data_IF_005186888729
#
_entry.id   IF_005186888729
#
_cell.length_a   1.000
_cell.length_b   1.000
_cell.length_c   1.000
_cell.angle_alpha   90.00
_cell.angle_beta   90.00
_cell.angle_gamma   90.00
#
_symmetry.space_group_name_H-M   'P 1'
#
loop_
_entity.id
_entity.type
_entity.pdbx_description
1 polymer ?
#
# COMPACT_ATOMS: atom_id res chain seq x y z
N UNK A 1 -10.75 -19.11 -4.60
CA UNK A 1 -11.81 -19.72 -5.97
C UNK A 1 -13.34 -19.97 -5.48
N UNK A 2 -13.56 -20.63 -4.45
CA UNK A 2 -15.24 -21.24 -3.89
C UNK A 2 -16.14 -19.85 -4.27
N UNK A 3 -15.86 -19.13 -3.32
CA UNK A 3 -16.31 -18.01 -3.44
C UNK A 3 -17.00 -17.36 -4.69
N UNK A 4 -15.94 -17.27 -5.34
CA UNK A 4 -15.99 -16.45 -7.15
C UNK A 4 -16.86 -17.58 -7.79
N UNK A 5 -16.76 -19.05 -7.67
CA UNK A 5 -17.72 -19.71 -8.13
C UNK A 5 -18.68 -20.10 -8.03
N UNK A 6 -19.00 -19.74 -6.82
CA UNK A 6 -20.47 -19.96 -6.41
C UNK A 6 -21.46 -18.62 -6.61
N UNK A 7 -20.37 -17.55 -6.29
CA UNK A 7 -20.95 -16.22 -7.03
C UNK A 7 -21.23 -16.02 -8.75
N UNK A 8 -20.61 -16.70 -9.29
CA UNK A 8 -20.89 -16.60 -10.89
C UNK A 8 -22.44 -18.09 -11.29
N UNK A 9 -22.07 -19.17 -10.48
CA UNK A 9 -23.51 -20.31 -10.62
C UNK A 9 -24.67 -18.91 -10.03
N UNK A 10 -24.79 -18.33 -9.28
CA UNK A 10 -25.88 -17.93 -8.86
C UNK A 10 -26.56 -16.11 -9.03
N UNK A 11 -25.08 -15.76 -10.20
CA UNK A 11 -25.65 -13.77 -10.74
C UNK A 11 -26.49 -13.80 -11.74
N UNK A 12 -27.29 -14.82 -12.04
CA UNK A 12 -28.28 -14.88 -12.71
C UNK A 12 -29.48 -14.46 -12.17
N UNK A 13 -29.71 -14.81 -11.12
CA UNK A 13 -30.72 -14.43 -10.14
C UNK A 13 -30.24 -13.71 -8.85
N UNK A 14 -29.08 -13.59 -8.43
CA UNK A 14 -28.95 -12.84 -7.33
C UNK A 14 -28.10 -11.62 -8.05
N UNK A 15 -28.38 -10.20 -7.36
CA UNK A 15 -27.27 -9.20 -7.87
C UNK A 15 -26.30 -8.60 -7.14
N UNK A 16 -26.36 -9.25 -6.01
CA UNK A 16 -25.21 -9.01 -5.04
C UNK A 16 -23.91 -9.80 -5.45
N UNK A 17 -24.21 -11.61 -6.04
CA UNK A 17 -23.73 -12.37 -6.93
C UNK A 17 -23.41 -11.83 -8.05
N UNK A 18 -23.90 -11.07 -9.10
CA UNK A 18 -23.79 -10.77 -10.51
C UNK A 18 -22.60 -9.27 -9.84
N UNK A 19 -23.10 -8.03 -8.91
CA UNK A 19 -22.37 -7.14 -8.89
C UNK A 19 -20.79 -7.85 -8.39
N UNK A 20 -20.57 -8.66 -7.04
CA UNK A 20 -19.17 -9.27 -6.82
C UNK A 20 -18.66 -9.82 -8.05
N UNK A 21 -19.41 -10.73 -9.54
CA UNK A 21 -18.22 -10.77 -10.13
C UNK A 21 -18.01 -9.90 -11.15
N UNK A 22 -18.82 -8.65 -11.53
CA UNK A 22 -17.96 -7.66 -12.12
C UNK A 22 -17.04 -6.55 -11.36
N UNK A 23 -17.35 -6.88 -10.08
CA UNK A 23 -16.40 -6.06 -9.79
C UNK A 23 -14.93 -7.30 -9.65
N UNK A 24 -14.79 -7.95 -9.14
CA UNK A 24 -14.15 -9.34 -9.38
C UNK A 24 -13.14 -9.22 -10.62
N UNK A 25 -14.12 -9.18 -11.68
CA UNK A 25 -13.36 -8.87 -12.99
C UNK A 25 -12.83 -7.31 -13.33
N UNK A 26 -13.66 -6.71 -12.56
CA UNK A 26 -12.81 -5.00 -12.67
C UNK A 26 -11.59 -5.34 -11.80
N UNK A 27 -11.36 -5.31 -10.76
CA UNK A 27 -10.21 -5.80 -9.80
C UNK A 27 -9.02 -6.38 -10.22
N UNK A 28 -9.76 -8.00 -11.13
CA UNK A 28 -8.38 -8.53 -11.51
C UNK A 28 -7.88 -8.31 -12.98
N UNK A 29 -8.85 -7.65 -14.02
CA UNK A 29 -8.21 -6.66 -14.87
C UNK A 29 -7.25 -6.03 -14.42
N UNK A 30 -7.40 -4.58 -13.41
CA UNK A 30 -6.60 -3.40 -12.90
C UNK A 30 -5.45 -4.18 -11.89
N UNK A 31 -5.35 -5.13 -11.78
CA UNK A 31 -4.10 -5.83 -11.13
C UNK A 31 -3.13 -6.72 -11.35
N UNK A 32 -3.99 -7.56 -13.04
CA UNK A 32 -2.83 -8.30 -13.34
C UNK A 32 -2.73 -7.97 -14.99
N UNK A 33 -2.41 -6.39 -15.19
CA UNK A 33 -2.06 -5.96 -16.69
C UNK A 33 -1.15 -6.48 -16.84
N UNK A 34 0.31 -7.11 -16.29
CA UNK A 34 1.72 -7.59 -16.71
C UNK A 34 1.71 -8.80 -16.89
N UNK A 35 0.41 -9.96 -17.31
CA UNK A 35 0.35 -11.17 -17.66
C UNK A 35 0.10 -11.49 -19.06
N UNK A 36 -0.59 -10.38 -19.87
CA UNK A 36 -1.14 -10.79 -20.97
C UNK A 36 -0.21 -9.97 -21.81
N UNK A 37 0.51 -10.48 -22.79
CA UNK A 37 1.79 -9.90 -23.98
C UNK A 37 1.39 -9.26 -25.09
N UNK A 38 -0.23 -9.03 -25.44
CA UNK A 38 -0.94 -8.89 -26.32
C UNK A 38 -1.86 -8.00 -26.60
N UNK A 39 -2.77 -7.46 -25.60
CA UNK A 39 -4.06 -7.02 -25.25
C UNK A 39 -3.91 -6.79 -23.65
N UNK A 40 -3.40 -5.37 -23.67
CA UNK A 40 -3.10 -4.31 -22.32
C UNK A 40 -4.81 -4.28 -22.46
N UNK A 41 -5.19 -4.66 -21.20
CA UNK A 41 -6.72 -4.02 -21.13
C UNK A 41 -6.66 -2.74 -21.00
N UNK A 42 -7.61 -2.27 -22.14
CA UNK A 42 -7.28 -0.23 -21.86
C UNK A 42 -8.22 0.12 -20.57
N UNK A 43 -7.67 1.47 -20.13
CA UNK A 43 -8.44 1.86 -19.12
C UNK A 43 -10.55 1.99 -19.06
N UNK A 44 -10.35 2.31 -20.01
CA UNK A 44 -11.77 1.83 -21.10
C UNK A 44 -12.34 0.77 -19.85
N UNK A 45 -11.71 -0.62 -20.21
CA UNK A 45 -12.31 -2.13 -19.98
C UNK A 45 -12.54 -2.27 -18.72
N UNK A 46 -11.37 -1.77 -17.94
CA UNK A 46 -12.13 -1.67 -16.03
C UNK A 46 -13.34 -0.50 -15.78
N UNK A 47 -13.32 0.69 -16.45
CA UNK A 47 -14.24 1.78 -16.12
C UNK A 47 -15.64 0.52 -16.43
N UNK A 48 -15.60 -0.33 -17.68
CA UNK A 48 -16.51 -0.76 -18.27
C UNK A 48 -17.45 -1.86 -17.22
N UNK A 49 -16.44 -2.52 -16.52
CA UNK A 49 -16.63 -3.78 -15.67
C UNK A 49 -17.04 -3.19 -14.40
N UNK A 50 -16.36 -1.94 -14.13
CA UNK A 50 -16.26 -1.43 -12.48
C UNK A 50 -18.13 -0.43 -12.68
N UNK A 51 -18.09 0.43 -13.92
CA UNK A 51 -19.81 0.61 -13.83
C UNK A 51 -20.37 -0.76 -14.17
N UNK A 52 -20.16 -1.51 -14.87
CA UNK A 52 -21.44 -2.88 -14.34
C UNK A 52 -21.71 -3.33 -12.88
N UNK A 53 -20.40 -3.05 -12.36
CA UNK A 53 -20.28 -3.37 -10.62
C UNK A 53 -21.22 -2.68 -10.09
N UNK A 54 -21.04 -1.00 -10.30
CA UNK A 54 -21.44 -0.40 -9.42
C UNK A 54 -22.95 -0.27 -9.86
N UNK A 55 -23.42 -0.46 -11.14
CA UNK A 55 -25.07 0.01 -11.61
C UNK A 55 -25.96 -1.55 -11.02
N UNK A 56 -24.92 -2.74 -10.75
CA UNK A 56 -25.65 -3.85 -10.23
C UNK A 56 -25.88 -3.92 -8.37
N UNK A 57 -24.79 -3.33 -8.27
CA UNK A 57 -24.68 -3.01 -6.40
C UNK A 57 -26.31 -1.97 -5.80
N UNK A 58 -26.86 -2.73 -5.83
CA UNK A 58 -28.50 -2.24 -4.94
C UNK A 58 -28.05 -1.70 -3.40
N UNK A 59 -28.70 -0.31 -3.06
CA UNK A 59 -28.46 0.21 -2.16
C UNK A 59 -28.97 -0.81 -0.35
N UNK A 60 -28.55 -0.81 0.58
CA UNK A 60 -28.81 -1.61 1.29
C UNK A 60 -30.28 -1.29 1.98
N UNK A 61 -30.86 -2.37 1.81
CA UNK A 61 -32.50 -2.24 2.57
C UNK A 61 -32.57 -2.39 3.84
N UNK A 62 -33.79 -2.06 4.10
CA UNK A 62 -34.12 -1.66 5.67
C UNK A 62 -34.08 -3.34 6.57
N UNK A 63 -34.36 -4.52 5.61
CA UNK A 63 -34.45 -5.85 6.17
C UNK A 63 -33.03 -7.13 5.42
N UNK A 64 -31.65 -6.33 4.97
CA UNK A 64 -31.22 -6.53 4.17
C UNK A 64 -29.56 -6.79 5.63
N UNK A 65 -29.12 -8.39 5.80
CA UNK A 65 -28.14 -8.31 6.66
C UNK A 65 -26.86 -7.84 5.59
N UNK A 66 -25.73 -7.14 6.24
CA UNK A 66 -24.39 -6.84 5.77
C UNK A 66 -23.71 -8.32 5.21
N UNK A 67 -23.30 -8.67 4.20
CA UNK A 67 -22.83 -9.74 4.06
C UNK A 67 -21.43 -9.52 3.56
N UNK A 68 -20.21 -10.80 3.83
CA UNK A 68 -19.20 -10.54 3.26
C UNK A 68 -18.68 -10.23 1.67
N UNK A 69 -19.64 -10.77 1.13
CA UNK A 69 -19.55 -10.52 -0.58
C UNK A 69 -19.53 -8.96 -1.44
N UNK A 70 -20.41 -8.47 -0.18
CA UNK A 70 -21.00 -6.88 -0.62
C UNK A 70 -19.86 -6.16 0.34
N UNK A 71 -19.05 -6.58 1.15
CA UNK A 71 -18.05 -5.43 1.34
C UNK A 71 -16.86 -5.46 0.38
N UNK A 72 -16.63 -6.93 0.46
CA UNK A 72 -15.64 -7.76 -0.94
C UNK A 72 -16.11 -6.79 -2.16
N UNK A 73 -17.44 -6.73 -2.77
CA UNK A 73 -17.28 -6.22 -4.07
C UNK A 73 -16.77 -4.33 -3.67
N UNK A 74 -17.28 -3.93 -2.26
CA UNK A 74 -16.88 -2.74 -2.20
C UNK A 74 -15.44 -2.58 -2.34
N UNK A 75 -14.86 -3.19 -1.66
CA UNK A 75 -13.17 -3.30 -1.93
C UNK A 75 -12.78 -3.52 -3.14
N UNK A 76 -13.40 -4.49 -3.89
CA UNK A 76 -12.92 -4.14 -5.55
C UNK A 76 -12.91 -2.93 -6.39
N UNK A 77 -14.26 -2.55 -5.90
CA UNK A 77 -14.75 -1.33 -6.30
C UNK A 77 -13.53 -0.16 -5.71
N UNK A 78 -12.98 -0.23 -4.76
CA UNK A 78 -12.31 0.96 -4.26
C UNK A 78 -11.22 0.85 -4.85
N UNK A 79 -10.19 -0.74 -5.06
CA UNK A 79 -9.34 -0.74 -5.32
C UNK A 79 -8.69 -0.10 -6.96
N UNK A 80 -9.90 -0.81 -7.80
CA UNK A 80 -10.44 -0.01 -9.02
C UNK A 80 -10.15 1.33 -9.08
N UNK A 81 -11.39 2.07 -8.52
CA UNK A 81 -11.20 3.36 -8.46
C UNK A 81 -9.66 4.57 -7.30
N UNK A 82 -8.75 3.68 -6.67
CA UNK A 82 -7.68 4.16 -6.69
C UNK A 82 -6.70 3.59 -7.99
N UNK A 83 -7.12 2.66 -8.63
CA UNK A 83 -5.58 2.40 -9.88
C UNK A 83 -6.45 3.32 -10.98
N UNK A 84 -7.63 4.33 -10.83
CA UNK A 84 -7.92 5.11 -11.54
C UNK A 84 -7.78 6.81 -11.24
N UNK A 85 -7.23 6.92 -10.32
CA UNK A 85 -6.93 8.08 -9.55
C UNK A 85 -8.06 8.83 -8.99
N UNK A 86 -8.81 8.09 -9.10
CA UNK A 86 -10.42 8.23 -8.95
C UNK A 86 -10.30 8.49 -6.79
N UNK A 87 -9.52 9.33 -6.73
CA UNK A 87 -8.81 9.26 -4.89
C UNK A 87 -10.49 9.63 -4.14
N UNK A 88 -10.87 10.44 -4.27
CA UNK A 88 -12.19 10.53 -3.38
C UNK A 88 -13.22 9.96 -3.37
N UNK A 89 -13.93 9.34 -4.55
CA UNK A 89 -14.89 7.87 -4.52
C UNK A 89 -14.42 6.80 -4.32
N UNK A 90 -12.76 6.62 -4.91
CA UNK A 90 -11.89 5.31 -3.88
C UNK A 90 -12.35 5.55 -2.65
N UNK A 91 -11.93 6.37 -1.40
CA UNK A 91 -12.50 7.03 -0.28
C UNK A 91 -13.60 6.83 0.15
N UNK A 92 -14.90 7.08 -0.74
CA UNK A 92 -16.12 6.92 -0.10
C UNK A 92 -16.40 5.63 -0.32
N UNK A 93 -16.03 4.88 -1.52
CA UNK A 93 -16.03 3.08 -1.13
C UNK A 93 -15.41 2.59 -0.05
N UNK A 94 -14.11 2.95 0.08
CA UNK A 94 -13.60 2.20 1.43
C UNK A 94 -14.20 2.92 2.62
N UNK A 95 -14.73 3.70 2.52
CA UNK A 95 -15.53 4.11 3.96
C UNK A 95 -17.20 3.31 4.88
N UNK A 96 -17.29 3.33 3.14
CA UNK A 96 -18.50 2.15 3.28
C UNK A 96 -17.92 0.94 3.71
N UNK A 97 -16.65 0.11 2.72
CA UNK A 97 -16.66 -0.72 3.19
C UNK A 97 -15.84 -1.04 5.29
N UNK A 98 -15.89 0.16 5.64
CA UNK A 98 -15.18 0.07 7.02
C UNK A 98 -16.53 0.28 7.72
N UNK A 99 -17.65 0.64 7.52
CA UNK A 99 -18.64 0.95 8.04
C UNK A 99 -19.22 -0.20 8.12
N UNK A 100 -19.21 -1.06 6.44
CA UNK A 100 -20.29 -2.36 7.33
C UNK A 100 -19.43 -3.66 7.67
N UNK A 101 -18.03 -3.48 7.70
CA UNK A 101 -16.89 -4.70 8.68
C UNK A 101 -17.26 -4.79 9.91
N UNK A 102 -17.31 -3.34 10.24
CA UNK A 102 -17.70 -3.39 11.58
C UNK A 102 -18.98 -3.37 12.11
N UNK A 103 -19.90 -3.33 11.25
CA UNK A 103 -21.18 -4.55 11.20
C UNK A 103 -21.32 -5.38 11.36
N UNK A 104 -20.05 -5.96 11.00
CA UNK A 104 -20.03 -7.71 11.00
C UNK A 104 -19.57 -8.27 12.35
N UNK A 105 -19.26 -7.13 13.21
CA UNK A 105 -19.33 -7.02 14.86
C UNK A 105 -18.02 -8.34 14.65
N UNK A 106 -16.65 -8.13 13.99
CA UNK A 106 -15.73 -9.38 14.24
C UNK A 106 -15.21 -8.89 15.14
N UNK A 107 -15.08 -8.19 15.93
CA UNK A 107 -14.21 -7.70 17.26
C UNK A 107 -15.20 -8.22 18.69
N UNK A 108 -16.10 -8.84 18.32
CA UNK A 108 -17.00 -9.72 18.97
C UNK A 108 -16.38 -10.58 19.46
N UNK A 109 -16.23 -11.19 20.41
CA UNK A 109 -15.14 -12.63 20.20
C UNK A 109 -16.62 -13.70 20.39
N UNK A 110 -17.62 -13.41 21.25
CA UNK A 110 -19.04 -14.46 21.18
C UNK A 110 -19.44 -14.65 20.55
N UNK A 111 -19.82 -13.14 19.31
CA UNK A 111 -20.26 -13.40 18.02
C UNK A 111 -19.63 -14.24 17.35
N UNK A 112 -18.22 -13.85 16.97
CA UNK A 112 -17.26 -14.67 15.82
C UNK A 112 -17.24 -16.46 16.69
N UNK A 113 -17.27 -16.81 17.71
CA UNK A 113 -17.21 -17.71 18.19
C UNK A 113 -18.15 -19.05 17.95
N UNK A 114 -19.57 -18.36 17.32
CA UNK A 114 -20.74 -18.71 16.81
C UNK A 114 -20.88 -19.73 15.47
N UNK A 115 -19.51 -18.91 15.17
CA UNK A 115 -19.15 -18.99 13.38
C UNK A 115 -18.39 -20.30 13.11
N UNK A 116 -18.27 -20.64 11.88
CA UNK A 116 -17.46 -21.97 11.78
C UNK A 116 -15.79 -21.43 11.59
N UNK A 117 -14.98 -22.07 11.99
CA UNK A 117 -13.42 -21.40 11.58
C UNK A 117 -13.31 -21.09 10.73
N UNK A 118 -13.72 -21.49 9.01
CA UNK A 118 -13.23 -21.15 7.81
C UNK A 118 -13.89 -19.65 7.53
N UNK A 119 -15.45 -19.62 7.86
CA UNK A 119 -15.66 -18.34 8.27
C UNK A 119 -15.55 -16.91 8.82
N UNK A 120 -15.05 -17.73 10.39
CA UNK A 120 -13.92 -16.53 11.55
C UNK A 120 -12.58 -15.95 10.44
N UNK A 121 -12.00 -17.21 9.98
CA UNK A 121 -10.56 -16.51 9.38
C UNK A 121 -10.79 -15.73 8.46
N UNK A 122 -12.20 -16.23 7.43
CA UNK A 122 -12.57 -15.12 6.17
C UNK A 122 -12.80 -13.83 6.83
N UNK A 123 -13.62 -13.68 7.64
CA UNK A 123 -14.07 -12.21 8.13
C UNK A 123 -12.91 -11.44 8.68
N UNK A 124 -11.97 -11.94 9.35
CA UNK A 124 -10.81 -11.23 9.93
C UNK A 124 -9.73 -11.07 8.81
N UNK A 125 -9.57 -11.50 7.76
CA UNK A 125 -8.99 -11.54 6.88
C UNK A 125 -9.48 -10.20 5.86
N UNK A 126 -11.15 -9.82 5.61
CA UNK A 126 -11.37 -8.72 4.88
C UNK A 126 -11.20 -8.08 6.10
N UNK A 127 -11.50 -8.10 7.29
CA UNK A 127 -11.50 -7.08 8.08
C UNK A 127 -9.97 -6.51 8.29
N UNK A 128 -8.41 -6.93 8.04
CA UNK A 128 -7.60 -6.52 8.27
C UNK A 128 -7.08 -6.31 6.73
N UNK A 129 -7.58 -6.19 5.49
CA UNK A 129 -7.65 -5.88 4.35
C UNK A 129 -8.26 -4.48 4.52
N UNK A 130 -9.39 -3.99 4.91
CA UNK A 130 -9.78 -3.10 5.37
C UNK A 130 -9.18 -2.29 6.01
N UNK A 131 -8.66 -2.42 6.65
CA UNK A 131 -7.41 -2.19 7.57
C UNK A 131 -6.34 -1.34 6.79
N UNK A 132 -5.57 -2.15 6.17
CA UNK A 132 -4.35 -2.12 5.57
C UNK A 132 -4.38 -0.78 4.35
N UNK A 133 -5.81 -0.87 4.06
CA UNK A 133 -6.47 0.53 2.80
C UNK A 133 -6.80 1.53 3.43
N UNK A 134 -7.34 1.49 4.79
CA UNK A 134 -7.60 2.95 5.79
C UNK A 134 -6.55 3.47 6.08
N UNK A 135 -5.43 2.64 6.24
CA UNK A 135 -4.24 3.20 6.69
C UNK A 135 -3.78 3.60 5.75
N UNK A 136 -3.69 2.96 4.29
CA UNK A 136 -2.38 3.53 3.26
C UNK A 136 -3.18 4.91 2.71
N UNK A 137 -4.60 5.13 2.90
CA UNK A 137 -5.15 6.39 2.72
C UNK A 137 -5.08 7.34 3.89
N UNK A 138 -4.76 7.15 4.81
CA UNK A 138 -4.56 7.87 5.60
C UNK A 138 -3.26 8.79 5.73
N UNK A 139 -2.29 8.08 5.15
CA UNK A 139 -0.70 8.96 4.48
C UNK A 139 -1.25 9.28 3.50
N UNK A 140 -1.37 8.57 2.42
CA UNK A 140 -1.31 9.33 1.14
C UNK A 140 -2.38 10.46 0.77
N UNK A 141 -3.46 10.06 1.68
CA UNK A 141 -4.64 11.13 0.95
C UNK A 141 -4.98 11.69 2.19
N UNK A 142 -4.03 11.82 3.15
CA UNK A 142 -4.64 12.66 4.50
C UNK A 142 -6.00 12.37 5.18
N UNK A 143 -6.33 11.10 5.20
CA UNK A 143 -7.54 10.90 5.70
C UNK A 143 -7.84 10.24 6.93
N UNK A 144 -8.64 10.62 7.85
CA UNK A 144 -8.96 10.32 9.13
C UNK A 144 -9.14 8.66 9.25
N UNK A 145 -9.17 7.89 10.49
CA UNK A 145 -9.09 6.73 10.55
C UNK A 145 -10.22 6.37 11.16
N UNK A 146 -11.18 5.24 11.50
CA UNK A 146 -12.03 4.87 11.98
C UNK A 146 -12.17 3.44 12.69
N UNK A 147 -11.22 2.85 11.90
CA UNK A 147 -10.97 1.20 11.84
C UNK A 147 -10.41 0.48 12.60
N UNK A 148 -10.29 0.35 14.11
CA UNK A 148 -9.64 0.03 15.07
C UNK A 148 -8.89 -1.69 15.03
N UNK A 149 -7.31 -1.67 15.30
CA UNK A 149 -6.86 -2.68 15.07
C UNK A 149 -7.73 -4.16 15.73
N UNK A 150 -7.88 -5.31 15.17
CA UNK A 150 -7.96 -6.71 15.92
C UNK A 150 -7.20 -6.95 16.98
N UNK A 151 -7.34 -7.80 18.31
CA UNK A 151 -6.89 -8.51 18.86
C UNK A 151 -6.01 -9.42 18.70
N UNK A 152 -6.55 -10.23 17.46
CA UNK A 152 -5.69 -11.27 16.83
C UNK A 152 -6.11 -11.01 15.36
N UNK A 153 -4.97 -11.79 14.83
CA UNK A 153 -4.47 -12.16 13.34
C UNK A 153 -5.50 -13.26 12.76
N UNK A 154 -5.46 -13.08 11.72
CA UNK A 154 -6.21 -14.22 10.64
C UNK A 154 -6.45 -15.27 11.50
N UNK A 155 -7.17 -16.29 11.48
CA UNK A 155 -7.21 -17.86 11.86
C UNK A 155 -6.48 -18.48 10.85
N UNK A 156 -5.83 -19.69 10.93
CA UNK A 156 -5.59 -20.78 9.74
C UNK A 156 -6.55 -21.23 8.99
N UNK A 157 -6.47 -21.43 7.52
CA UNK A 157 -7.60 -21.52 6.57
C UNK A 157 -7.31 -22.05 5.88
N UNK A 158 -7.52 -23.78 5.41
CA UNK A 158 -6.81 -24.71 5.10
C UNK A 158 -7.24 -24.47 3.13
N UNK A 159 -8.14 -23.65 2.96
CA UNK A 159 -8.06 -22.95 1.87
C UNK A 159 -7.43 -21.85 1.17
N UNK A 160 -6.75 -21.76 2.02
CA UNK A 160 -5.73 -20.53 1.53
C UNK A 160 -4.41 -21.17 1.64
N UNK A 161 -3.26 -20.80 0.56
CA UNK A 161 -2.17 -21.47 0.95
C UNK A 161 -1.09 -20.85 1.66
N UNK A 162 -0.37 -21.52 2.76
CA UNK A 162 0.35 -21.02 3.86
C UNK A 162 1.36 -19.64 3.32
N UNK A 163 1.81 -19.40 2.11
CA UNK A 163 2.96 -18.95 1.60
C UNK A 163 2.18 -17.10 1.73
N UNK A 164 0.65 -17.49 1.23
CA UNK A 164 -0.06 -16.93 0.61
C UNK A 164 -0.31 -16.04 2.28
N UNK A 165 -0.94 -17.03 3.26
CA UNK A 165 -1.38 -16.14 4.55
C UNK A 165 -0.38 -15.82 5.55
N UNK A 166 0.83 -16.52 5.58
CA UNK A 166 2.19 -15.91 6.09
C UNK A 166 2.54 -14.26 5.64
N UNK A 167 2.12 -14.19 4.27
CA UNK A 167 2.76 -13.02 3.83
C UNK A 167 1.43 -11.61 4.06
N UNK A 168 0.47 -12.07 3.95
CA UNK A 168 -0.93 -11.07 4.54
C UNK A 168 -1.01 -10.77 6.08
N UNK A 169 -0.50 -11.94 6.78
CA UNK A 169 -0.07 -11.41 8.06
C UNK A 169 0.93 -10.73 8.33
N UNK A 170 2.29 -10.93 7.75
CA UNK A 170 3.71 -9.88 7.68
C UNK A 170 3.38 -8.35 7.17
N UNK A 171 2.27 -8.17 6.15
CA UNK A 171 2.02 -7.07 5.45
C UNK A 171 1.14 -5.99 6.73
N UNK A 172 0.42 -6.83 7.25
CA UNK A 172 -0.67 -6.11 8.38
C UNK A 172 0.22 -6.11 9.61
N UNK A 173 1.12 -6.78 10.07
CA UNK A 173 2.30 -5.96 10.98
C UNK A 173 3.20 -5.03 10.58
N UNK A 174 3.16 -4.65 9.36
CA UNK A 174 4.00 -3.64 8.94
C UNK A 174 2.90 -2.64 8.91
N UNK A 175 1.27 -2.70 8.43
CA UNK A 175 0.50 -1.77 8.55
C UNK A 175 -0.68 -1.07 10.07
N UNK A 176 0.65 -2.07 11.02
CA UNK A 176 -0.49 -2.03 12.08
C UNK A 176 0.60 -0.77 13.10
N UNK A 177 1.96 -0.52 12.14
CA UNK A 177 2.52 0.81 12.75
C UNK A 177 2.25 2.04 12.45
N UNK A 178 0.81 2.21 11.56
CA UNK A 178 0.39 3.24 11.11
C UNK A 178 -0.75 3.07 12.40
N UNK A 179 -0.20 3.55 13.97
CA UNK A 179 -1.14 3.79 14.93
C UNK A 179 -1.47 4.85 14.79
N UNK A 180 -2.78 5.55 15.94
CA UNK A 180 -2.94 6.77 15.91
C UNK A 180 -1.88 7.66 16.50
N UNK A 181 -0.88 7.68 16.90
CA UNK A 181 0.70 8.30 17.48
C UNK A 181 0.99 8.76 16.48
N UNK A 182 1.34 7.28 15.19
CA UNK A 182 2.12 8.15 14.04
C UNK A 182 1.18 8.63 13.12
N UNK A 183 -0.05 8.37 12.97
CA UNK A 183 -1.12 9.16 12.61
C UNK A 183 -0.81 10.57 12.60
N UNK A 184 -1.17 10.60 14.45
CA UNK A 184 -0.82 12.26 14.82
C UNK A 184 0.29 13.28 14.48
N UNK A 185 1.78 12.35 14.26
CA UNK A 185 2.33 12.92 14.38
C UNK A 185 2.78 12.99 12.19
N UNK A 186 1.90 12.26 11.91
CA UNK A 186 2.07 12.01 10.70
C UNK A 186 1.35 13.79 9.73
N UNK A 187 0.20 14.36 10.59
CA UNK A 187 -0.56 14.81 10.16
C UNK A 187 0.06 16.56 10.66
N UNK A 188 0.80 16.25 12.17
CA UNK A 188 1.74 17.45 12.55
C UNK A 188 2.83 17.93 11.79
N UNK A 189 3.40 17.03 10.07
CA UNK A 189 4.25 17.75 9.43
C UNK A 189 3.64 18.13 9.17
N UNK A 190 2.45 18.76 8.98
CA UNK A 190 1.89 19.55 8.19
C UNK A 190 1.36 21.08 8.73
N UNK A 191 2.00 21.25 9.46
CA UNK A 191 0.65 21.79 10.99
C UNK A 191 2.44 22.17 11.55
N UNK A 192 3.29 23.48 11.20
CA UNK A 192 4.34 24.43 12.25
C UNK A 192 4.14 24.07 13.34
N UNK A 193 2.93 24.44 13.53
CA UNK A 193 2.52 24.77 15.76
C UNK A 193 2.96 23.68 16.27
N UNK A 194 3.16 22.78 15.83
CA UNK A 194 2.86 21.09 16.68
C UNK A 194 4.52 20.82 16.18
N UNK A 195 4.85 20.05 17.41
CA UNK A 195 6.02 19.34 18.17
C UNK A 195 5.88 18.27 17.97
N UNK A 196 7.10 17.25 17.42
CA UNK A 196 7.39 16.37 16.86
C UNK A 196 8.81 15.61 17.90
N UNK A 197 8.44 15.16 18.51
CA UNK A 197 10.04 14.79 19.68
C UNK A 197 10.79 13.70 18.98
N UNK A 198 12.50 14.31 19.28
CA UNK A 198 13.19 13.56 18.13
C UNK A 198 13.74 11.98 18.75
N UNK A 199 12.97 11.63 19.84
CA UNK A 199 12.83 10.46 20.61
C UNK A 199 12.22 9.94 20.04
N UNK A 200 10.98 10.29 20.15
CA UNK A 200 9.63 9.07 19.21
C UNK A 200 9.88 9.03 17.87
N UNK A 201 11.01 10.12 16.98
CA UNK A 201 11.21 9.60 15.37
C UNK A 201 12.42 8.10 15.72
N UNK A 202 13.27 8.09 16.95
CA UNK A 202 14.24 7.09 17.06
C UNK A 202 13.99 6.08 17.77
N UNK A 203 12.91 5.90 18.55
CA UNK A 203 11.86 4.76 18.98
C UNK A 203 11.27 3.89 17.96
N UNK A 204 10.31 4.89 17.18
CA UNK A 204 9.68 4.41 16.30
C UNK A 204 10.25 3.62 14.97
N UNK A 205 11.32 4.02 14.41
CA UNK A 205 12.20 3.49 13.79
C UNK A 205 13.04 2.10 14.04
N UNK A 206 13.56 2.36 15.25
CA UNK A 206 13.83 1.18 15.73
C UNK A 206 13.04 0.10 15.68
N UNK A 207 11.25 0.33 16.06
CA UNK A 207 10.45 -0.68 16.01
C UNK A 207 10.33 -1.08 14.44
N UNK A 208 10.36 -0.24 13.51
CA UNK A 208 10.12 -0.67 12.11
C UNK A 208 11.35 -1.20 11.75
N UNK A 209 12.49 -0.99 12.21
CA UNK A 209 14.16 -2.07 11.66
C UNK A 209 13.87 -3.38 12.61
N UNK A 210 13.46 -3.20 14.38
CA UNK A 210 13.12 -4.57 14.71
C UNK A 210 12.09 -5.70 14.42
N UNK A 211 11.08 -4.76 13.49
CA UNK A 211 9.82 -5.40 12.92
C UNK A 211 10.65 -6.47 11.98
N UNK A 212 10.09 -7.89 11.95
CA UNK A 212 10.61 -8.84 11.38
C UNK A 212 9.59 -9.09 10.10
N UNK A 213 8.71 -8.68 10.05
CA UNK A 213 8.38 -8.82 8.62
C UNK A 213 8.68 -7.82 7.64
N UNK A 214 9.11 -8.35 6.43
CA UNK A 214 10.24 -8.04 5.18
C UNK A 214 11.71 -8.45 5.28
N UNK A 215 12.11 -9.47 6.77
CA UNK A 215 13.04 -9.46 6.95
C UNK A 215 13.60 -10.79 5.74
N UNK A 216 14.84 -10.87 5.63
CA UNK A 216 15.96 -12.15 4.82
C UNK A 216 14.75 -13.06 5.03
N UNK A 217 14.77 -13.65 6.19
CA UNK A 217 14.67 -14.54 6.76
C UNK A 217 12.99 -15.06 6.99
N UNK A 218 12.31 -13.95 7.09
CA UNK A 218 10.45 -14.26 7.56
C UNK A 218 10.22 -14.15 5.75
N UNK A 219 10.95 -13.34 4.99
CA UNK A 219 10.30 -13.68 3.39
C UNK A 219 10.88 -14.73 2.78
N UNK A 220 12.05 -15.68 3.10
CA UNK A 220 12.26 -16.62 2.85
C UNK A 220 11.09 -17.89 2.34
N UNK A 221 10.78 -18.41 1.17
CA UNK A 221 9.68 -19.02 0.91
C UNK A 221 8.16 -18.56 0.56
N UNK A 222 8.33 -17.04 0.72
CA UNK A 222 7.17 -16.50 0.08
C UNK A 222 7.76 -15.82 -1.33
N UNK A 223 6.55 -15.51 -1.85
CA UNK A 223 6.48 -15.23 -3.87
C UNK A 223 7.15 -14.23 -3.66
N UNK A 224 8.12 -13.78 -4.92
CA UNK A 224 8.40 -12.44 -5.40
C UNK A 224 7.86 -11.04 -5.46
N UNK A 225 6.34 -11.59 -5.65
CA UNK A 225 5.43 -10.79 -5.33
C UNK A 225 5.19 -10.29 -3.78
N UNK A 226 5.06 -10.74 -2.63
CA UNK A 226 5.02 -10.92 -1.89
C UNK A 226 6.17 -10.19 -1.24
N UNK A 227 7.30 -11.08 -1.36
CA UNK A 227 8.72 -9.96 -0.93
C UNK A 227 8.89 -8.77 -1.58
N UNK A 228 8.23 -8.24 -2.76
CA UNK A 228 8.20 -6.78 -3.00
C UNK A 228 7.69 -6.39 -2.06
N UNK A 229 6.37 -6.56 -2.03
CA UNK A 229 5.45 -5.41 -1.14
C UNK A 229 5.68 -5.32 0.51
N UNK A 230 6.20 -6.45 0.71
CA UNK A 230 6.91 -6.16 2.35
C UNK A 230 7.75 -5.25 2.50
N UNK A 231 8.73 -5.41 1.51
CA UNK A 231 10.46 -5.02 1.60
C UNK A 231 10.19 -3.48 1.15
N UNK A 232 9.72 -2.51 0.02
CA UNK A 232 9.28 -1.47 -0.29
C UNK A 232 8.29 -0.92 0.24
N UNK A 233 7.00 -2.00 1.22
CA UNK A 233 6.13 -1.25 2.40
C UNK A 233 7.31 -0.92 3.45
N UNK A 234 8.13 -1.44 3.58
CA UNK A 234 8.83 -1.63 5.10
C UNK A 234 9.91 -0.30 4.58
N UNK A 235 10.48 0.06 3.64
CA UNK A 235 11.48 1.56 3.53
C UNK A 235 10.31 2.08 3.76
N UNK A 236 9.34 2.52 2.57
CA UNK A 236 8.28 3.28 2.79
C UNK A 236 8.13 3.79 4.12
N UNK A 237 7.45 3.17 5.14
CA UNK A 237 7.50 3.03 6.56
C UNK A 237 8.41 4.08 7.06
N UNK A 238 9.51 3.75 6.62
CA UNK A 238 11.00 4.46 7.58
C UNK A 238 11.38 5.89 6.98
N UNK A 239 10.99 5.79 5.43
CA UNK A 239 10.54 7.00 5.13
C UNK A 239 9.69 8.36 5.49
N UNK A 240 8.57 7.70 5.80
CA UNK A 240 7.94 8.53 6.20
C UNK A 240 8.47 9.24 7.89
N UNK A 241 8.42 8.26 8.42
CA UNK A 241 9.16 8.52 9.89
C UNK A 241 10.37 9.62 9.80
N UNK A 242 11.39 9.16 8.99
CA UNK A 242 12.56 10.07 8.42
C UNK A 242 12.09 11.70 8.14
N UNK A 243 10.60 11.60 7.37
CA UNK A 243 10.19 13.08 6.91
C UNK A 243 9.75 13.32 7.76
N UNK A 244 8.76 13.02 8.66
CA UNK A 244 8.29 13.75 9.93
C UNK A 244 9.55 14.25 10.63
N UNK A 245 10.90 13.90 11.19
CA UNK A 245 12.01 14.50 11.30
C UNK A 245 12.34 15.79 10.52
N UNK A 246 12.72 15.42 8.77
CA UNK A 246 12.80 16.29 8.23
C UNK A 246 11.93 17.94 8.70
N UNK A 247 10.23 17.42 8.31
CA UNK A 247 9.51 18.53 8.69
C UNK A 247 9.82 19.60 9.48
N UNK A 248 10.30 18.88 11.12
CA UNK A 248 10.77 19.49 11.89
C UNK A 248 12.45 20.06 12.31
N UNK A 249 13.05 20.30 10.99
CA UNK A 249 14.74 20.46 10.90
C UNK A 249 15.03 19.60 12.07
N UNK A 250 14.63 18.14 12.79
CA UNK A 250 15.40 17.43 13.53
C UNK A 250 16.71 16.63 12.92
N UNK A 251 16.97 16.77 12.08
CA UNK A 251 17.88 15.60 11.27
C UNK A 251 19.91 16.69 11.50
N UNK A 252 20.21 15.90 11.06
CA UNK A 252 21.92 16.21 10.90
C UNK A 252 22.50 15.61 10.16
N UNK A 253 23.85 16.10 9.26
CA UNK A 253 24.54 15.28 8.78
C UNK A 253 25.29 14.09 8.96
N UNK A 254 25.41 14.22 10.72
CA UNK A 254 26.94 13.62 11.33
C UNK A 254 26.04 12.95 12.50
N UNK A 255 24.99 12.86 12.90
CA UNK A 255 24.32 11.59 13.63
C UNK A 255 24.56 10.48 13.59
N UNK A 256 24.57 10.00 14.89
CA UNK A 256 25.15 8.31 14.73
C UNK A 256 24.07 7.49 14.76
N UNK A 257 22.77 8.40 15.10
CA UNK A 257 21.88 7.20 14.44
C UNK A 257 21.30 7.63 12.97
N UNK A 258 21.49 6.33 12.38
CA UNK A 258 21.09 6.62 10.87
C UNK A 258 19.93 7.10 10.68
N UNK A 259 19.05 6.55 11.22
CA UNK A 259 17.28 7.37 11.25
C UNK A 259 17.29 8.89 11.50
N UNK A 260 18.16 9.59 12.28
CA UNK A 260 18.38 11.02 12.49
C UNK A 260 19.36 11.88 11.26
N UNK A 261 19.78 10.78 10.36
CA UNK A 261 20.79 11.55 9.42
C UNK A 261 20.12 11.74 8.42
N UNK A 262 20.15 13.17 7.38
CA UNK A 262 19.98 14.03 6.76
C UNK A 262 20.44 13.16 4.94
N UNK A 263 21.02 11.96 5.56
CA UNK A 263 21.82 10.72 4.58
C UNK A 263 20.97 9.58 4.50
N UNK A 264 19.94 9.21 5.22
CA UNK A 264 19.41 7.99 5.16
C UNK A 264 18.57 7.93 4.15
N UNK A 265 17.87 8.70 3.21
CA UNK A 265 17.20 8.77 2.21
C UNK A 265 18.70 8.11 0.73
N UNK A 266 19.98 8.49 0.89
CA UNK A 266 20.88 8.14 -0.07
C UNK A 266 21.57 6.30 0.09
N UNK A 267 21.23 6.16 2.06
CA UNK A 267 22.04 4.56 2.14
C UNK A 267 20.25 3.96 1.93
N UNK A 268 19.34 4.38 1.78
CA UNK A 268 18.15 3.83 1.25
C UNK A 268 17.90 3.67 -0.12
N UNK A 269 18.47 4.67 -1.52
CA UNK A 269 18.29 4.14 -2.25
C UNK A 269 18.90 3.34 -2.92
N UNK A 270 20.60 2.94 -2.12
CA UNK A 270 21.15 2.13 -2.53
C UNK A 270 20.59 0.42 -2.34
N UNK A 271 20.25 0.93 -1.06
CA UNK A 271 19.28 -0.71 -1.03
C UNK A 271 17.88 -1.16 -1.68
N UNK A 272 17.47 0.18 -2.33
CA UNK A 272 16.24 -0.10 -2.77
C UNK A 272 16.34 -0.17 -4.66
N UNK A 273 17.56 0.48 -5.06
CA UNK A 273 17.95 -0.41 -6.32
C UNK A 273 18.49 -1.89 -6.09
N UNK A 274 19.26 -2.03 -5.43
CA UNK A 274 19.69 -3.24 -5.02
C UNK A 274 18.54 -4.77 -5.24
N UNK A 275 17.20 -4.27 -4.42
CA UNK A 275 16.52 -5.05 -4.53
C UNK A 275 15.81 -5.07 -5.58
N UNK A 276 15.41 -3.88 -6.20
CA UNK A 276 14.39 -4.04 -7.63
C UNK A 276 15.28 -4.87 -8.85
N UNK A 277 16.82 -4.19 -8.76
CA UNK A 277 17.17 -5.07 -9.40
C UNK A 277 17.57 -6.74 -9.30
N UNK A 278 17.25 -7.15 -8.41
CA UNK A 278 16.87 -8.71 -7.79
C UNK A 278 15.10 -9.26 -8.03
N UNK A 279 14.31 -8.27 -8.34
CA UNK A 279 13.27 -8.54 -8.47
C UNK A 279 12.79 -8.51 -10.11
N UNK A 280 11.92 -8.93 -10.54
CA UNK A 280 11.01 -9.21 -11.06
C UNK A 280 10.14 -7.94 -11.70
N UNK A 281 9.98 -7.29 -12.50
CA UNK A 281 8.80 -6.17 -12.64
C UNK A 281 7.44 -6.27 -12.77
N UNK A 282 7.15 -7.53 -12.93
CA UNK A 282 5.92 -7.90 -12.68
C UNK A 282 5.53 -8.19 -11.64
N UNK A 283 6.23 -9.01 -10.65
CA UNK A 283 6.45 -9.02 -9.10
C UNK A 283 6.01 -7.68 -8.12
N UNK A 284 6.78 -6.46 -9.57
CA UNK A 284 6.12 -5.52 -8.28
C UNK A 284 4.79 -5.16 -8.82
N UNK A 285 4.42 -4.81 -10.40
CA UNK A 285 3.33 -3.99 -10.71
C UNK A 285 1.95 -4.98 -10.39
N UNK A 286 2.24 -6.05 -10.11
CA UNK A 286 0.86 -6.97 -9.92
C UNK A 286 -0.11 -6.19 -8.66
N UNK A 287 0.93 -5.66 -7.52
CA UNK A 287 0.16 -4.96 -6.76
C UNK A 287 -0.30 -3.26 -6.84
N UNK A 288 -0.24 -2.80 -8.24
CA UNK A 288 -0.87 -1.62 -8.83
C UNK A 288 -0.66 -0.26 -8.13
N UNK A 289 -1.68 0.31 -8.49
CA UNK A 289 -0.62 2.01 -8.19
C UNK A 289 -0.50 2.17 -6.63
N UNK A 290 -0.89 1.34 -5.43
CA UNK A 290 -0.51 1.25 -4.39
C UNK A 290 1.11 1.38 -3.90
N UNK A 291 1.36 0.26 -5.13
CA UNK A 291 3.54 0.56 -4.64
C UNK A 291 4.17 1.05 -5.35
N UNK A 292 2.93 1.92 -6.47
CA UNK A 292 3.80 2.90 -7.83
C UNK A 292 4.00 4.25 -6.74
N UNK A 293 2.86 4.21 -5.92
CA UNK A 293 2.84 5.68 -5.11
C UNK A 293 3.71 5.41 -4.13
N UNK A 294 3.95 4.51 -3.39
CA UNK A 294 5.28 4.14 -2.47
C UNK A 294 6.36 4.27 -3.05
N UNK A 295 6.93 3.94 -4.24
CA UNK A 295 8.14 3.82 -4.59
C UNK A 295 8.12 5.22 -5.78
N UNK A 296 7.07 6.24 -5.54
CA UNK A 296 7.20 7.26 -6.22
C UNK A 296 7.60 8.35 -5.28
N UNK A 297 6.91 8.24 -4.08
CA UNK A 297 7.75 8.94 -2.55
C UNK A 297 8.92 8.56 -2.56
N UNK A 298 8.90 7.12 -2.06
CA UNK A 298 10.83 7.03 -2.28
C UNK A 298 11.63 7.62 -2.86
N UNK A 299 11.25 7.50 -4.38
CA UNK A 299 12.00 8.25 -5.29
C UNK A 299 12.29 10.24 -5.21
N UNK A 300 11.18 10.17 -5.04
CA UNK A 300 11.02 11.89 -4.92
C UNK A 300 11.64 12.24 -3.66
N UNK A 301 11.67 11.44 -3.06
CA UNK A 301 12.59 12.01 -1.28
C UNK A 301 13.79 11.78 -1.43
N UNK A 302 14.36 11.09 -2.30
CA UNK A 302 15.50 10.48 -2.57
C UNK A 302 16.16 11.39 -3.34
N UNK A 303 15.42 11.98 -4.25
CA UNK A 303 15.56 12.85 -5.60
C UNK A 303 16.19 14.52 -4.65
N UNK A 304 14.83 14.90 -3.34
CA UNK A 304 15.39 16.11 -2.89
C UNK A 304 16.46 15.74 -2.33
N UNK A 305 16.49 15.10 -1.87
CA UNK A 305 18.12 14.91 -0.42
C UNK A 305 19.27 14.98 -1.35
N UNK A 306 19.46 14.05 -2.80
CA UNK A 306 20.34 14.04 -3.90
C UNK A 306 20.66 15.49 -4.50
N UNK A 307 19.52 16.41 -4.48
CA UNK A 307 19.76 17.60 -4.94
C UNK A 307 20.27 19.00 -3.65
N UNK A 308 20.18 18.53 -2.32
CA UNK A 308 20.04 19.58 -1.35
C UNK A 308 21.05 19.33 -0.44
N UNK A 309 21.51 18.13 -0.04
CA UNK A 309 22.84 17.87 0.44
C UNK A 309 23.76 17.30 -0.32
N UNK A 310 24.79 18.38 -0.14
CA UNK A 310 26.33 18.20 -0.83
C UNK A 310 26.93 16.84 -0.53
N UNK A 311 27.31 16.35 -1.87
CA UNK A 311 27.93 14.90 -1.67
C UNK A 311 29.72 15.27 -1.24
N UNK A 312 30.25 14.60 -0.59
CA UNK A 312 31.65 14.58 -0.26
C UNK A 312 32.79 14.26 -0.87
N UNK A 313 31.99 13.33 -2.25
CA UNK A 313 33.30 13.64 -3.63
C UNK A 313 32.51 13.54 -4.82
N UNK A 314 33.38 13.65 -5.56
CA UNK A 314 32.66 13.94 -7.31
C UNK A 314 32.38 11.84 -7.36
N UNK A 315 32.87 11.33 -6.67
CA UNK A 315 32.26 9.54 -7.15
C UNK A 315 31.37 9.38 -6.30
N UNK A 316 30.78 9.59 -4.93
CA UNK A 316 29.54 9.63 -4.18
C UNK A 316 28.40 10.60 -5.13
N UNK A 317 28.84 11.54 -5.71
CA UNK A 317 27.92 12.61 -6.21
C UNK A 317 27.70 11.17 -7.58
N UNK A 318 28.31 11.05 -8.49
CA UNK A 318 27.85 10.37 -9.26
C UNK A 318 26.76 9.02 -8.59
N UNK A 319 27.39 8.33 -7.88
CA UNK A 319 27.05 7.36 -7.32
C UNK A 319 25.32 7.52 -7.19
N UNK A 320 25.24 8.42 -6.37
CA UNK A 320 23.84 9.14 -5.90
C UNK A 320 22.83 9.01 -6.98
N UNK A 321 23.46 10.09 -8.02
CA UNK A 321 22.76 10.28 -9.55
C UNK A 321 22.56 9.18 -10.00
N UNK A 322 23.19 8.18 -10.53
CA UNK A 322 22.98 6.78 -10.48
C UNK A 322 22.17 5.95 -10.19
N UNK A 323 22.05 5.81 -9.02
CA UNK A 323 21.02 5.49 -8.06
C UNK A 323 19.34 6.12 -8.19
N UNK A 324 19.39 7.42 -8.09
CA UNK A 324 17.83 7.89 -7.95
C UNK A 324 17.93 7.59 -9.90
N UNK A 325 19.17 7.88 -10.81
CA UNK A 325 18.16 7.26 -12.14
C UNK A 325 17.75 6.08 -12.60
N UNK A 326 18.31 5.52 -11.83
CA UNK A 326 18.03 3.98 -11.47
C UNK A 326 16.47 3.43 -11.30
N UNK A 327 16.13 4.24 -9.78
CA UNK A 327 14.74 3.97 -9.39
C UNK A 327 14.01 4.96 -10.22
N UNK A 328 14.10 6.01 -10.93
CA UNK A 328 13.36 7.20 -11.46
C UNK A 328 13.18 6.31 -13.09
N UNK A 329 13.82 5.72 -13.86
CA UNK A 329 13.60 4.98 -14.90
C UNK A 329 12.96 3.36 -14.78
N UNK A 330 12.94 2.84 -12.98
CA UNK A 330 12.28 2.31 -13.17
C UNK A 330 10.80 2.00 -12.92
N UNK A 331 10.54 3.28 -11.96
CA UNK A 331 9.21 3.91 -12.11
C UNK A 331 8.85 4.64 -13.11
N UNK A 332 9.14 5.00 -13.76
CA UNK A 332 8.64 5.63 -14.85
C UNK A 332 8.04 4.70 -16.29
N UNK A 333 9.07 3.03 -16.26
CA UNK A 333 8.50 2.13 -16.73
C UNK A 333 7.34 1.65 -16.60
N UNK A 334 6.86 2.01 -15.00
CA UNK A 334 5.48 1.03 -14.99
C UNK A 334 4.65 1.55 -15.13
N UNK A 335 3.82 0.84 -15.82
CA UNK A 335 2.35 0.72 -16.25
C UNK A 335 1.88 1.89 -15.74
N UNK A 336 1.06 2.71 -16.29
CA UNK A 336 -0.21 4.15 -15.66
C UNK A 336 0.56 5.10 -14.58
N UNK A 337 1.83 4.95 -14.87
CA UNK A 337 2.60 6.25 -14.33
C UNK A 337 1.71 7.46 -14.33
N UNK A 338 1.59 8.17 -12.85
CA UNK A 338 0.75 9.64 -13.21
C UNK A 338 1.72 10.46 -14.18
N UNK A 339 1.35 10.97 -15.05
CA UNK A 339 1.88 12.01 -15.73
C UNK A 339 2.48 13.11 -14.81
N UNK A 340 1.95 13.47 -14.02
CA UNK A 340 2.23 14.56 -13.17
C UNK A 340 3.57 13.86 -12.00
N UNK A 341 3.34 13.13 -11.91
CA UNK A 341 4.80 12.73 -10.80
C UNK A 341 5.51 12.18 -11.81
N UNK A 342 5.72 11.75 -13.03
CA UNK A 342 6.86 11.88 -14.00
C UNK A 342 7.25 13.22 -14.14
N UNK A 343 6.41 14.33 -14.75
CA UNK A 343 7.19 15.49 -14.98
C UNK A 343 7.63 16.29 -13.53
N UNK A 344 8.00 15.77 -12.27
CA UNK A 344 7.94 16.12 -11.22
C UNK A 344 9.91 15.50 -11.18
N UNK A 345 10.03 14.20 -11.21
CA UNK A 345 10.82 12.98 -11.20
C UNK A 345 11.34 13.76 -12.23
N UNK A 346 11.17 14.14 -13.17
CA UNK A 346 11.96 14.06 -14.88
C UNK A 346 12.49 15.71 -14.80
N UNK A 347 11.64 16.87 -13.73
CA UNK A 347 12.27 17.89 -13.51
C UNK A 347 13.43 17.74 -12.40
N UNK A 348 13.36 17.24 -11.59
CA UNK A 348 14.45 17.15 -10.51
C UNK A 348 15.38 16.02 -11.23
N UNK A 349 15.39 15.57 -12.46
CA UNK A 349 16.29 14.15 -12.61
C UNK A 349 17.14 15.38 -13.95
N UNK A 350 16.34 16.76 -14.29
CA UNK A 350 16.86 17.47 -15.17
C UNK A 350 17.90 18.70 -14.70
N UNK A 351 17.69 18.92 -13.21
CA UNK A 351 18.53 19.76 -12.48
C UNK A 351 19.88 19.12 -11.75
N UNK A 352 19.45 17.77 -11.51
CA UNK A 352 20.53 17.06 -10.92
C UNK A 352 21.78 16.54 -12.45
N UNK A 353 21.19 16.68 -13.48
CA UNK A 353 22.57 16.89 -14.67
C UNK A 353 22.61 18.55 -14.53
N UNK A 354 22.00 19.46 -14.05
CA UNK A 354 22.49 20.88 -14.55
C UNK A 354 23.34 21.27 -13.05
N UNK A 355 23.11 20.74 -12.30
CA UNK A 355 23.82 20.42 -11.35
C UNK A 355 25.01 20.15 -10.88
N UNK A 356 25.50 18.71 -11.95
CA UNK A 356 26.33 17.99 -11.92
C UNK A 356 26.89 16.99 -13.10
N UNK A 357 26.32 17.18 -14.27
CA UNK A 357 27.99 17.04 -15.62
C UNK A 357 28.40 18.31 -16.10
#
# INVERSE_FOLDING_TARGET
MAEAQSAIETMAGDDEAKAFVYGLVAVTLNLTHSLRSHTTPQRSDIETWLSRSLNTLRPVLRQEEISVRRVATLQFIHVCLMGLGRHDLAFYYLRQSTTMVDILRIHDTESMAKLPLTERARRQRLYWTVFVHERFYAITCQRPTVLPPLTVMPEPDATVPNAIATGFVQIVRLFMHIDQEMLSRWFATFDDDQIIEPAWIIEKHQKLDDEAAGSDTEIVGLSSMQQADLVITKHWLRMLVWQMAMSKCLLSSGHPEQSMSLLFPVGLSAQLRALIANMTKDSIEVHGSGIQQKLFELTDTIASVVLTVPATSSEEKCQRVDDFKFLFEFWKSLQRSNPIQGELLESKYRRLIEIGL
#
